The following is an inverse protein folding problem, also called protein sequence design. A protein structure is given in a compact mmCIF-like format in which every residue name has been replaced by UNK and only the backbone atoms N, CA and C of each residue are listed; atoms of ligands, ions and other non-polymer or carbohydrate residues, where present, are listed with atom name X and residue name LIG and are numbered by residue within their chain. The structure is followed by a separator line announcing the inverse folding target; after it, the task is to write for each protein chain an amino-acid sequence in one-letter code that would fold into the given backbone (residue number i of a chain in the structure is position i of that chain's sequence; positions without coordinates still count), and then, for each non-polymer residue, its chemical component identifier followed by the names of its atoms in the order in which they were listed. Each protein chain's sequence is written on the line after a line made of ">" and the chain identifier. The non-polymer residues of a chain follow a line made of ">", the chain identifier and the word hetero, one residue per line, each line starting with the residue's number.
data_IF_659106867546
#
_entry.id   IF_659106867546
#
_cell.length_a   1.000
_cell.length_b   1.000
_cell.length_c   1.000
_cell.angle_alpha   90.00
_cell.angle_beta   90.00
_cell.angle_gamma   90.00
#
_symmetry.space_group_name_H-M   'P 1'
#
loop_
_entity.id
_entity.type
_entity.pdbx_description
1 polymer ?
#
# COMPACT_ATOMS: atom_id res chain seq x y z
N UNK A 1 25.08 27.38 -30.29
CA UNK A 1 25.14 26.89 -30.53
C UNK A 1 24.29 25.58 -29.33
N UNK A 2 23.19 26.07 -28.89
CA UNK A 2 22.10 25.64 -27.43
C UNK A 2 22.20 23.92 -28.46
N UNK A 3 22.49 23.30 -28.07
CA UNK A 3 22.00 21.63 -28.35
C UNK A 3 20.88 21.61 -27.71
N UNK A 4 19.50 21.28 -27.88
CA UNK A 4 18.66 20.74 -27.68
C UNK A 4 19.03 19.02 -27.01
N UNK A 5 18.73 19.44 -25.65
CA UNK A 5 18.66 17.90 -24.99
C UNK A 5 17.01 17.74 -25.11
N UNK A 6 16.94 17.18 -26.34
CA UNK A 6 15.69 16.46 -26.69
C UNK A 6 15.51 15.25 -25.94
N UNK A 7 14.70 15.21 -24.87
CA UNK A 7 14.67 13.60 -23.96
C UNK A 7 14.06 12.56 -24.94
N UNK A 8 15.09 12.47 -25.81
CA UNK A 8 14.23 10.84 -26.07
C UNK A 8 14.26 10.07 -25.10
N UNK A 9 12.75 10.10 -25.11
CA UNK A 9 12.52 9.22 -24.14
C UNK A 9 12.37 7.73 -24.65
N UNK A 10 13.50 7.00 -24.44
CA UNK A 10 13.00 5.27 -24.43
C UNK A 10 11.98 5.22 -23.32
N UNK A 11 11.25 4.39 -23.95
CA UNK A 11 10.08 3.93 -22.92
C UNK A 11 11.23 2.54 -22.57
N UNK A 12 11.73 3.23 -21.16
CA UNK A 12 12.61 2.47 -20.72
C UNK A 12 11.54 1.36 -19.71
N UNK A 13 11.35 -0.08 -20.22
CA UNK A 13 11.18 -1.32 -19.24
C UNK A 13 11.65 -1.22 -17.70
N UNK A 14 10.31 -0.49 -16.91
CA UNK A 14 10.59 -0.50 -15.96
C UNK A 14 10.00 -1.96 -15.18
N UNK A 15 10.19 -2.15 -13.61
CA UNK A 15 9.90 -3.40 -13.52
C UNK A 15 8.17 -2.96 -12.65
N UNK A 16 7.12 -3.81 -13.09
CA UNK A 16 6.21 -4.02 -12.22
C UNK A 16 5.66 -4.08 -10.95
N UNK A 17 5.17 -3.10 -10.44
CA UNK A 17 4.72 -2.58 -8.97
C UNK A 17 3.33 -2.64 -8.49
N UNK A 18 3.21 -3.09 -6.95
CA UNK A 18 1.95 -3.52 -6.75
C UNK A 18 1.42 -2.74 -5.41
N UNK A 19 0.42 -1.80 -5.52
CA UNK A 19 0.03 -1.25 -4.55
C UNK A 19 -1.41 -1.03 -4.31
N UNK A 20 -2.26 -0.26 -3.29
CA UNK A 20 -3.68 0.31 -3.19
C UNK A 20 -3.15 1.54 -4.16
N UNK A 21 -4.47 2.04 -4.50
CA UNK A 21 -4.87 3.52 -4.57
C UNK A 21 -3.98 4.09 -3.70
N UNK A 22 -3.46 5.04 -4.16
CA UNK A 22 -2.36 6.66 -3.13
C UNK A 22 -2.39 7.30 -3.88
N UNK A 23 -2.72 8.39 -3.27
CA UNK A 23 -2.93 9.63 -3.94
C UNK A 23 -1.72 9.89 -3.98
N UNK A 24 -0.95 10.66 -4.97
CA UNK A 24 0.54 10.61 -5.37
C UNK A 24 1.79 9.52 -5.49
N UNK A 25 0.59 8.84 -5.55
CA UNK A 25 1.38 7.58 -6.18
C UNK A 25 2.46 7.52 -7.20
N UNK A 26 3.82 7.30 -7.15
CA UNK A 26 4.64 7.70 -8.22
C UNK A 26 5.31 6.71 -9.40
N UNK A 27 3.76 5.55 -9.58
CA UNK A 27 4.21 4.56 -10.56
C UNK A 27 4.49 5.21 -11.98
N UNK A 28 3.86 6.79 -12.77
CA UNK A 28 4.02 6.95 -13.80
C UNK A 28 5.44 7.61 -13.59
N UNK A 29 5.81 7.60 -12.72
CA UNK A 29 7.58 8.57 -12.55
C UNK A 29 8.37 7.63 -12.21
N UNK A 30 7.89 6.37 -12.05
CA UNK A 30 9.54 5.20 -11.96
C UNK A 30 10.21 5.38 -13.34
N UNK A 31 10.41 5.05 -14.52
CA UNK A 31 10.91 5.15 -15.33
C UNK A 31 12.47 6.41 -14.88
N UNK A 32 11.97 7.72 -14.78
CA UNK A 32 12.75 8.46 -14.23
C UNK A 32 13.42 8.27 -13.01
N UNK A 33 12.91 7.84 -12.09
CA UNK A 33 13.35 8.04 -10.88
C UNK A 33 14.40 6.87 -11.19
N UNK A 34 14.32 5.71 -11.89
CA UNK A 34 15.20 4.69 -12.20
C UNK A 34 16.37 5.14 -12.83
N UNK A 35 15.76 6.08 -13.70
CA UNK A 35 17.03 6.65 -14.51
C UNK A 35 17.90 7.82 -14.02
N UNK A 36 17.45 8.01 -13.61
CA UNK A 36 18.32 9.22 -12.23
C UNK A 36 18.80 8.25 -11.13
N UNK A 37 18.46 7.36 -10.72
CA UNK A 37 19.18 6.17 -9.67
C UNK A 37 20.79 5.63 -10.60
N UNK A 38 20.54 5.12 -11.14
CA UNK A 38 21.41 4.33 -12.82
C UNK A 38 22.54 5.27 -13.00
N UNK A 39 22.26 6.73 -12.77
CA UNK A 39 23.46 7.35 -12.99
C UNK A 39 24.33 8.02 -11.89
N UNK A 40 23.68 7.71 -11.20
CA UNK A 40 24.69 7.13 -9.54
C UNK A 40 25.29 6.27 -9.37
N UNK A 41 26.55 5.68 -8.70
CA UNK A 41 26.54 4.05 -9.08
C UNK A 41 26.43 3.89 -7.13
N UNK A 42 24.89 4.10 -6.94
CA UNK A 42 24.45 3.56 -5.88
C UNK A 42 24.32 2.30 -5.57
N UNK A 43 24.46 2.03 -4.83
CA UNK A 43 23.94 0.14 -4.24
C UNK A 43 23.33 0.30 -3.16
N UNK A 44 22.94 1.33 -2.51
CA UNK A 44 22.52 1.47 -1.42
C UNK A 44 21.14 2.49 -1.29
N UNK A 45 20.07 2.15 -1.11
CA UNK A 45 18.55 3.22 -1.97
C UNK A 45 17.95 3.46 -0.03
N UNK A 46 17.85 4.48 0.13
CA UNK A 46 17.25 4.35 1.67
C UNK A 46 15.64 5.72 0.65
N UNK A 47 14.42 4.79 0.85
CA UNK A 47 13.43 5.23 0.56
C UNK A 47 12.60 5.53 1.75
N UNK A 48 12.93 7.15 2.01
CA UNK A 48 12.47 7.64 3.71
C UNK A 48 10.82 8.03 3.71
N UNK A 49 10.24 7.51 2.58
CA UNK A 49 8.16 8.03 2.63
C UNK A 49 7.68 6.95 1.94
N UNK A 50 8.37 5.52 2.01
CA UNK A 50 7.91 4.48 0.77
C UNK A 50 6.16 4.03 0.39
N UNK A 51 5.41 4.37 1.74
CA UNK A 51 3.74 4.38 1.75
C UNK A 51 3.59 3.03 1.00
N UNK A 52 2.81 2.83 -0.09
CA UNK A 52 2.48 2.09 -0.92
C UNK A 52 3.97 1.25 -1.48
N UNK A 53 5.40 1.46 -0.76
CA UNK A 53 6.09 0.69 -1.15
C UNK A 53 6.51 0.88 -2.83
N UNK A 54 5.82 1.13 -3.70
CA UNK A 54 6.21 1.30 -4.97
C UNK A 54 7.36 1.80 -6.01
N UNK A 55 8.19 2.97 -5.37
CA UNK A 55 9.58 3.06 -5.54
C UNK A 55 10.26 2.30 -4.62
N UNK A 56 10.21 1.62 -3.44
CA UNK A 56 11.05 0.68 -3.05
C UNK A 56 10.92 -1.12 -3.93
N UNK A 57 9.72 -1.29 -4.43
CA UNK A 57 9.89 -2.40 -4.91
C UNK A 57 10.55 -2.46 -6.24
N UNK A 58 10.61 -1.12 -7.27
CA UNK A 58 11.36 -0.81 -8.18
C UNK A 58 12.91 -1.00 -8.24
N UNK A 59 13.23 -0.24 -7.07
CA UNK A 59 15.12 -0.68 -6.73
C UNK A 59 15.26 -1.56 -6.06
N UNK A 60 14.06 -2.59 -5.30
CA UNK A 60 14.88 -3.57 -5.04
C UNK A 60 14.78 -4.45 -6.24
N UNK A 61 13.98 -4.35 -7.35
CA UNK A 61 13.94 -5.05 -8.37
C UNK A 61 14.87 -5.10 -9.61
N UNK A 62 15.48 -3.85 -9.11
CA UNK A 62 17.11 -3.42 -9.61
C UNK A 62 17.88 -3.79 -8.88
N UNK A 63 18.39 -4.76 -8.22
CA UNK A 63 19.12 -5.26 -7.46
C UNK A 63 19.58 -4.16 -6.78
N UNK A 64 19.12 -3.21 -6.34
CA UNK A 64 19.55 -2.28 -4.99
C UNK A 64 18.93 -2.97 -3.78
N UNK A 65 19.83 -2.46 -2.72
CA UNK A 65 19.68 -3.08 -1.44
C UNK A 65 19.04 -1.70 -0.62
N UNK A 66 17.37 -1.60 -0.37
CA UNK A 66 16.99 -0.65 -0.07
C UNK A 66 16.58 -0.95 1.50
N UNK A 67 16.31 0.72 1.68
CA UNK A 67 16.04 0.47 2.82
C UNK A 67 14.57 1.49 3.32
N UNK A 68 13.61 0.81 3.46
CA UNK A 68 12.75 1.22 3.03
C UNK A 68 11.57 1.88 4.26
N UNK A 69 11.36 2.99 5.04
CA UNK A 69 11.03 3.61 5.57
C UNK A 69 9.87 4.10 5.86
N UNK A 70 8.77 4.53 6.28
CA UNK A 70 7.30 5.45 6.91
C UNK A 70 7.17 5.39 8.48
N UNK A 71 6.37 6.62 8.81
CA UNK A 71 5.30 6.35 10.02
C UNK A 71 4.67 5.35 10.16
N UNK A 72 4.27 5.24 8.55
CA UNK A 72 2.96 4.28 8.79
C UNK A 72 2.81 2.76 9.01
N UNK A 73 1.97 1.87 9.98
CA UNK A 73 2.22 0.69 10.03
C UNK A 73 1.92 -0.02 8.91
N UNK A 74 0.65 0.21 8.01
CA UNK A 74 0.13 -0.18 6.52
C UNK A 74 1.76 -0.64 5.66
N UNK A 75 2.91 0.37 5.70
CA UNK A 75 3.69 0.69 4.88
C UNK A 75 4.56 0.13 5.11
N UNK A 76 5.08 -0.47 6.73
CA UNK A 76 5.77 -1.61 7.46
C UNK A 76 5.45 -2.96 6.46
N UNK A 77 3.91 -2.89 6.49
CA UNK A 77 3.20 -4.90 5.95
C UNK A 77 3.61 -4.86 4.93
N UNK A 78 3.55 -3.86 3.79
CA UNK A 78 3.68 -3.98 2.51
C UNK A 78 5.85 -4.01 2.15
N UNK A 79 5.89 -3.43 2.89
CA UNK A 79 7.69 -3.63 2.67
C UNK A 79 8.11 -4.85 3.11
N UNK A 80 7.59 -5.33 4.21
CA UNK A 80 7.64 -6.72 4.85
C UNK A 80 7.01 -7.91 3.74
N UNK A 81 6.46 -7.47 3.19
CA UNK A 81 5.71 -8.41 1.98
C UNK A 81 6.71 -8.52 0.90
N UNK A 82 6.78 -7.39 0.05
CA UNK A 82 7.48 -7.22 -1.23
C UNK A 82 9.06 -7.18 -0.75
N UNK A 83 9.51 -6.56 0.06
CA UNK A 83 10.99 -6.20 0.09
C UNK A 83 11.80 -7.27 0.55
N UNK A 84 11.26 -8.35 1.80
CA UNK A 84 11.68 -9.25 2.58
C UNK A 84 11.33 -10.62 2.18
N UNK A 85 10.48 -10.71 1.18
CA UNK A 85 9.87 -11.98 0.58
C UNK A 85 11.04 -12.20 -0.14
N UNK A 86 11.72 -14.40 0.01
CA UNK A 86 12.50 -14.36 -0.48
C UNK A 86 11.79 -16.01 -1.05
N UNK A 87 10.42 -16.23 -1.46
CA UNK A 87 9.24 -17.48 -1.43
C UNK A 87 8.77 -16.60 -3.54
N UNK A 88 8.48 -17.89 -3.83
CA UNK A 88 8.03 -17.51 -4.95
C UNK A 88 6.36 -17.57 -4.67
N UNK A 89 5.70 -16.64 -5.41
CA UNK A 89 4.21 -16.08 -5.48
C UNK A 89 3.58 -17.75 -4.85
N UNK A 90 3.07 -18.57 -6.03
CA UNK A 90 2.55 -19.88 -5.52
C UNK A 90 3.39 -20.98 -3.99
N UNK A 91 4.01 -20.35 -3.79
CA UNK A 91 4.41 -20.94 -2.16
C UNK A 91 3.19 -20.58 -0.89
N UNK A 92 2.51 -19.35 -1.83
CA UNK A 92 1.55 -18.64 -0.66
C UNK A 92 0.35 -19.54 -1.25
N UNK A 93 0.26 -19.86 -2.51
CA UNK A 93 -1.31 -19.80 -2.76
C UNK A 93 -2.49 -20.49 -1.88
N UNK A 94 -1.87 -21.94 -0.97
CA UNK A 94 -2.55 -22.49 0.01
C UNK A 94 -2.73 -21.77 1.33
N UNK A 95 -2.16 -20.38 1.80
CA UNK A 95 -2.46 -19.79 2.51
C UNK A 95 -3.62 -18.82 2.38
N UNK A 96 -3.81 -18.20 0.65
CA UNK A 96 -4.55 -17.67 0.61
C UNK A 96 -5.77 -18.28 -0.11
N UNK A 97 -5.96 -19.76 -0.24
CA UNK A 97 -6.93 -20.25 -0.64
C UNK A 97 -7.77 -20.52 0.74
N UNK A 98 -7.07 -21.04 1.96
CA UNK A 98 -7.31 -21.00 3.01
C UNK A 98 -8.08 -19.89 3.69
N UNK A 99 -7.89 -18.66 3.64
CA UNK A 99 -8.14 -17.39 4.35
C UNK A 99 -9.12 -17.22 3.34
N UNK A 100 -9.20 -16.97 2.15
CA UNK A 100 -10.09 -17.07 1.00
C UNK A 100 -11.55 -18.16 1.91
N UNK A 101 -11.74 -19.36 2.25
CA UNK A 101 -12.16 -20.37 3.07
C UNK A 101 -13.04 -19.70 4.22
N UNK A 102 -12.49 -19.31 4.71
CA UNK A 102 -12.69 -18.45 6.34
C UNK A 102 -14.27 -18.52 6.11
N UNK A 103 -14.83 -18.47 7.25
CA UNK A 103 -16.62 -18.16 7.37
C UNK A 103 -16.80 -16.39 8.14
N UNK A 104 -17.28 -15.89 7.49
CA UNK A 104 -17.34 -14.47 7.80
C UNK A 104 -18.07 -14.64 9.09
N UNK A 105 -17.69 -13.76 9.63
CA UNK A 105 -18.03 -13.48 11.08
C UNK A 105 -18.33 -11.79 11.49
N UNK A 106 -19.55 -11.52 12.43
CA UNK A 106 -19.53 -9.99 12.86
C UNK A 106 -18.46 -9.81 13.61
N UNK A 107 -17.40 -8.89 13.41
CA UNK A 107 -16.30 -8.06 14.09
C UNK A 107 -16.54 -6.92 14.12
N UNK A 108 -15.10 -6.41 14.79
CA UNK A 108 -15.01 -4.41 14.56
C UNK A 108 -15.05 -3.68 13.54
N UNK A 109 -14.51 -4.46 12.35
CA UNK A 109 -14.52 -3.55 11.11
C UNK A 109 -15.86 -3.67 10.37
N UNK A 110 -16.93 -5.36 10.93
CA UNK A 110 -18.11 -5.17 10.76
C UNK A 110 -19.00 -3.35 11.14
N UNK A 111 -19.10 -3.58 12.79
CA UNK A 111 -19.66 -3.23 13.60
C UNK A 111 -19.17 -1.45 12.93
N UNK A 112 -18.27 -0.96 12.61
CA UNK A 112 -17.58 0.45 12.43
C UNK A 112 -17.37 1.05 10.79
N UNK A 113 -17.28 0.08 10.01
CA UNK A 113 -17.12 0.21 8.55
C UNK A 113 -18.04 -0.15 7.62
N UNK A 114 -18.79 -1.23 8.15
CA UNK A 114 -19.82 -2.20 7.51
C UNK A 114 -21.20 -1.46 7.58
N UNK A 115 -21.81 -1.49 5.98
CA UNK A 115 -22.91 -1.01 5.62
C UNK A 115 -23.65 -1.70 5.13
N UNK A 116 -25.02 -1.75 4.94
CA UNK A 116 -26.33 -2.90 4.31
C UNK A 116 -26.39 -1.73 2.76
N UNK A 117 -26.62 -2.60 1.97
CA UNK A 117 -26.95 -1.94 0.96
C UNK A 117 -27.84 -0.88 0.39
N UNK A 118 -28.80 -0.73 1.08
CA UNK A 118 -29.45 0.64 1.75
C UNK A 118 -30.42 1.12 0.18
N UNK A 119 -30.99 0.20 -0.45
CA UNK A 119 -31.34 0.81 -1.95
C UNK A 119 -30.64 1.30 -3.09
N UNK A 120 -29.03 0.70 -2.58
CA UNK A 120 -27.82 1.55 -3.16
C UNK A 120 -27.26 2.69 -2.62
N UNK A 121 -27.88 2.97 -1.35
CA UNK A 121 -27.00 3.88 -0.80
C UNK A 121 -26.14 3.86 0.65
N UNK A 122 -24.95 4.30 0.25
CA UNK A 122 -24.35 3.91 1.80
C UNK A 122 -24.22 4.35 2.65
N UNK A 123 -25.18 5.77 3.27
CA UNK A 123 -25.91 6.30 4.47
C UNK A 123 -26.53 5.47 5.08
N UNK A 124 -26.12 5.18 6.10
CA UNK A 124 -26.82 4.17 7.21
C UNK A 124 -27.62 5.07 8.16
N UNK A 125 -28.19 4.43 9.02
CA UNK A 125 -29.10 5.06 9.71
C UNK A 125 -28.75 5.96 11.15
N UNK A 126 -27.23 5.58 11.13
CA UNK A 126 -26.65 6.70 11.73
C UNK A 126 -26.44 8.35 11.05
N UNK A 127 -26.70 8.30 9.62
CA UNK A 127 -26.42 9.43 8.66
C UNK A 127 -25.23 9.55 7.93
N UNK A 128 -23.86 8.04 8.29
CA UNK A 128 -22.54 8.13 8.31
C UNK A 128 -22.75 7.15 6.93
N UNK A 129 -21.93 7.66 5.91
CA UNK A 129 -21.40 7.13 4.91
C UNK A 129 -20.35 5.81 5.26
N UNK A 130 -20.80 4.79 4.94
CA UNK A 130 -19.83 3.38 5.29
C UNK A 130 -18.96 2.89 3.34
N UNK A 131 -17.48 2.77 3.90
CA UNK A 131 -16.66 2.59 3.19
C UNK A 131 -17.11 1.04 2.39
N UNK A 132 -17.61 -0.11 2.75
CA UNK A 132 -17.90 -1.23 2.54
C UNK A 132 -19.11 -1.73 3.12
N UNK A 133 -19.76 -3.01 2.07
CA UNK A 133 -20.74 -3.30 1.97
C UNK A 133 -20.52 -4.59 3.26
N UNK A 134 -21.73 -4.33 3.80
CA UNK A 134 -21.41 -5.08 5.56
C UNK A 134 -21.06 -6.91 5.27
N UNK A 135 -21.26 -7.51 4.30
CA UNK A 135 -20.76 -8.48 3.79
C UNK A 135 -19.35 -9.13 3.74
N UNK A 136 -18.76 -7.75 2.98
CA UNK A 136 -17.31 -7.66 3.07
C UNK A 136 -16.68 -7.54 4.25
N UNK A 137 -17.22 -6.60 4.86
CA UNK A 137 -16.49 -6.19 5.95
C UNK A 137 -16.57 -7.58 7.06
N UNK A 138 -17.73 -8.60 7.53
CA UNK A 138 -17.86 -9.88 7.75
C UNK A 138 -16.56 -10.74 7.49
N UNK A 139 -16.21 -10.72 6.16
CA UNK A 139 -15.03 -11.55 5.60
C UNK A 139 -14.10 -11.06 5.72
N UNK A 140 -14.06 -9.99 5.96
CA UNK A 140 -12.54 -9.19 6.64
C UNK A 140 -12.50 -9.35 7.71
N UNK A 141 -13.51 -9.04 8.83
CA UNK A 141 -13.10 -9.94 10.31
C UNK A 141 -12.71 -11.36 10.18
N UNK A 142 -13.73 -11.99 10.37
CA UNK A 142 -13.30 -13.40 9.88
C UNK A 142 -11.58 -13.61 9.82
N UNK A 143 -11.28 -13.32 8.30
CA UNK A 143 -9.99 -13.11 7.49
C UNK A 143 -8.84 -12.89 8.76
N UNK A 144 -8.82 -11.92 9.34
CA UNK A 144 -8.61 -10.91 10.28
C UNK A 144 -8.16 -12.07 11.86
N UNK A 145 -9.03 -12.31 11.48
CA UNK A 145 -9.23 -13.77 13.18
C UNK A 145 -8.15 -14.50 12.92
N UNK A 146 -8.10 -15.15 11.73
CA UNK A 146 -7.59 -16.11 11.05
C UNK A 146 -5.95 -15.86 10.90
N UNK A 147 -5.79 -14.25 10.65
CA UNK A 147 -4.18 -14.45 10.05
C UNK A 147 -3.99 -14.11 11.94
N UNK A 148 -4.67 -14.31 13.01
CA UNK A 148 -4.02 -13.64 14.10
C UNK A 148 -4.05 -15.36 14.64
N UNK A 149 -4.95 -16.00 14.53
CA UNK A 149 -4.84 -17.47 15.01
C UNK A 149 -3.84 -18.38 14.33
N UNK A 150 -3.23 -17.65 13.37
CA UNK A 150 -2.05 -18.80 12.49
C UNK A 150 -0.99 -18.49 13.21
N UNK A 151 -0.29 -19.59 13.61
CA UNK A 151 1.37 -19.21 13.69
C UNK A 151 2.23 -18.86 12.23
N UNK A 152 1.75 -17.82 11.68
CA UNK A 152 2.58 -17.56 10.96
C UNK A 152 4.54 -16.83 11.00
N UNK A 153 4.94 -16.94 9.71
CA UNK A 153 5.97 -16.10 10.12
C UNK A 153 5.95 -14.33 9.92
N UNK A 154 6.72 -13.86 10.27
CA UNK A 154 6.34 -12.32 10.33
C UNK A 154 5.87 -12.09 8.10
N UNK A 155 6.96 -12.38 7.65
CA UNK A 155 7.01 -12.24 5.95
C UNK A 155 5.42 -13.14 5.96
N UNK A 156 5.25 -14.15 6.10
CA UNK A 156 3.89 -14.61 5.63
C UNK A 156 2.69 -13.70 6.49
N UNK A 157 2.72 -13.21 7.26
CA UNK A 157 1.74 -12.58 7.83
C UNK A 157 1.63 -11.28 7.36
N UNK A 158 2.72 -10.56 6.69
CA UNK A 158 2.55 -9.16 6.10
C UNK A 158 1.96 -9.78 4.36
N UNK A 159 2.60 -10.93 3.64
CA UNK A 159 1.66 -11.52 2.95
C UNK A 159 0.63 -11.55 2.72
N UNK A 160 -0.05 -11.83 3.92
CA UNK A 160 -1.32 -12.40 4.16
C UNK A 160 -2.29 -10.78 4.30
N UNK A 161 -1.51 -10.05 4.80
CA UNK A 161 -2.23 -9.07 5.22
C UNK A 161 -2.28 -7.55 3.93
N UNK A 162 -1.29 -7.82 3.36
CA UNK A 162 -0.79 -7.39 1.89
C UNK A 162 -2.34 -7.28 0.63
N UNK A 163 -2.56 -8.90 0.84
CA UNK A 163 -3.24 -9.56 -0.35
C UNK A 163 -4.51 -9.22 0.27
N UNK A 164 -4.92 -9.27 1.46
CA UNK A 164 -6.45 -8.76 1.93
C UNK A 164 -6.59 -7.19 2.14
N UNK A 165 -5.29 -6.50 2.09
CA UNK A 165 -5.44 -5.21 1.92
C UNK A 165 -5.55 -4.32 0.68
N UNK A 166 -5.23 -5.59 -0.14
CA UNK A 166 -5.47 -5.21 -1.62
C UNK A 166 -7.04 -5.75 -2.14
N UNK A 167 -7.32 -6.95 -1.95
CA UNK A 167 -8.65 -6.86 -1.67
C UNK A 167 -9.94 -6.41 -1.45
N UNK A 168 -9.70 -5.55 -0.14
CA UNK A 168 -10.50 -4.62 0.14
C UNK A 168 -10.68 -3.19 -0.51
N UNK A 169 -9.29 -3.29 -1.41
CA UNK A 169 -9.22 -1.76 -2.42
C UNK A 169 -10.58 -2.29 -3.75
N UNK A 170 -10.11 -3.75 -3.77
CA UNK A 170 -11.15 -3.81 -4.74
C UNK A 170 -12.79 -3.63 -4.73
N UNK A 171 -13.07 -3.94 -3.56
CA UNK A 171 -14.39 -3.70 -2.95
C UNK A 171 -14.75 -2.47 -2.49
N UNK A 172 -14.28 -1.64 -2.68
CA UNK A 172 -14.33 -0.06 -1.74
C UNK A 172 -15.46 0.76 -2.13
N UNK A 173 -15.66 1.95 -1.67
CA UNK A 173 -16.75 2.42 -2.12
C UNK A 173 -16.31 4.23 -2.09
N UNK A 174 -14.82 4.02 -1.88
CA UNK A 174 -13.99 5.27 -2.48
C UNK A 174 -13.74 5.87 -3.61
N UNK A 175 -13.27 6.94 -3.55
CA UNK A 175 -12.79 7.61 -5.11
C UNK A 175 -10.73 7.38 -4.91
N UNK A 176 -10.52 6.82 -4.03
CA UNK A 176 -9.17 6.10 -3.97
C UNK A 176 -8.43 6.99 -2.79
N UNK A 177 -9.41 7.71 -1.64
CA UNK A 177 -8.97 7.99 -0.47
C UNK A 177 -9.88 7.61 0.67
N UNK A 178 -9.38 7.68 1.79
CA UNK A 178 -10.66 7.18 3.12
C UNK A 178 -11.20 8.98 3.43
N UNK A 179 -10.83 9.86 3.16
CA UNK A 179 -11.40 11.27 3.47
C UNK A 179 -12.76 11.24 2.91
N UNK A 180 -13.57 10.92 1.94
CA UNK A 180 -14.83 11.07 1.75
C UNK A 180 -15.51 9.76 0.56
N UNK A 181 -16.46 9.35 1.22
CA UNK A 181 -16.83 7.88 0.50
C UNK A 181 -18.31 8.26 -0.37
N UNK A 182 -18.90 7.47 -1.82
CA UNK A 182 -19.36 8.15 -2.48
C UNK A 182 -21.34 7.64 -1.54
N UNK A 183 -21.95 8.73 -1.72
CA UNK A 183 -23.64 8.60 -1.08
C UNK A 183 -23.64 7.01 -1.62
N UNK A 184 -23.73 7.26 -3.01
CA UNK A 184 -24.10 5.70 -3.72
C UNK A 184 -23.22 4.88 -3.95
N UNK A 185 -23.77 3.17 -3.21
CA UNK A 185 -22.40 1.93 -3.84
C UNK A 185 -22.15 2.35 -5.05
N UNK A 186 -20.57 1.90 -5.42
CA UNK A 186 -19.82 1.89 -6.42
C UNK A 186 -20.32 0.50 -6.84
N UNK A 187 -20.39 -0.32 -7.90
CA UNK A 187 -20.37 -1.33 -8.89
C UNK A 187 -19.58 -2.29 -8.23
N UNK A 188 -18.23 -2.09 -7.93
CA UNK A 188 -17.46 -3.18 -7.11
C UNK A 188 -17.49 -3.43 -5.75
N UNK A 189 -18.22 -2.47 -4.82
CA UNK A 189 -18.43 -2.60 -3.53
C UNK A 189 -19.45 -3.73 -3.28
N UNK A 190 -20.82 -4.47 -4.42
CA UNK A 190 -21.15 -5.40 -4.52
C UNK A 190 -20.75 -6.62 -4.85
N UNK A 191 -18.83 -6.79 -5.31
CA UNK A 191 -18.09 -7.79 -5.35
C UNK A 191 -17.99 -8.49 -3.87
N UNK A 192 -17.87 -9.62 -3.79
CA UNK A 192 -16.90 -10.53 -2.81
C UNK A 192 -15.67 -9.92 -2.71
N UNK A 193 -15.35 -9.70 -1.76
CA UNK A 193 -14.01 -10.18 -0.84
C UNK A 193 -13.11 -11.47 -1.37
N UNK A 194 -11.88 -10.99 -2.38
CA UNK A 194 -11.15 -12.06 -2.32
C UNK A 194 -9.81 -11.75 -2.77
N UNK A 195 -8.97 -12.76 -1.61
CA UNK A 195 -7.94 -12.66 -1.87
C UNK A 195 -6.97 -13.34 -2.78
N UNK A 196 -6.04 -12.61 -3.38
CA UNK A 196 -4.76 -12.95 -4.46
C UNK A 196 -3.97 -13.03 -3.62
N UNK A 197 -2.78 -13.95 -4.36
CA UNK A 197 -1.33 -13.80 -4.04
C UNK A 197 -0.25 -12.49 -4.46
N UNK A 198 0.06 -11.09 -3.54
CA UNK A 198 0.40 -10.28 -4.00
C UNK A 198 1.72 -10.70 -5.40
N UNK A 199 1.85 -9.79 -6.14
CA UNK A 199 2.71 -9.89 -7.23
C UNK A 199 4.35 -9.86 -6.59
N UNK A 200 4.40 -11.08 -5.80
CA UNK A 200 6.05 -10.79 -5.56
C UNK A 200 6.70 -11.23 -6.34
N UNK A 201 8.01 -10.68 -6.41
CA UNK A 201 9.27 -11.03 -7.02
C UNK A 201 10.03 -11.39 -5.33
N UNK A 202 11.40 -12.41 -6.27
CA UNK A 202 12.35 -12.94 -5.03
C UNK A 202 13.32 -11.98 -5.00
N UNK A 203 13.38 -11.50 -3.81
CA UNK A 203 14.53 -10.27 -3.47
C UNK A 203 15.77 -11.40 -2.98
N UNK A 204 16.87 -10.88 -3.62
CA UNK A 204 18.36 -11.48 -3.02
C UNK A 204 19.17 -10.46 -2.06
N UNK A 205 18.63 -9.17 -2.00
CA UNK A 205 19.42 -8.02 -1.27
C UNK A 205 18.94 -8.13 0.38
N UNK A 206 19.21 -7.26 1.07
CA UNK A 206 19.29 -7.58 2.37
C UNK A 206 18.68 -6.16 2.71
N UNK A 207 17.78 -5.86 2.13
CA UNK A 207 16.65 -5.44 2.23
C UNK A 207 16.15 -4.84 3.39
N UNK A 208 15.80 -3.64 4.59
CA UNK A 208 15.46 -3.47 5.80
C UNK A 208 13.96 -2.47 5.69
N UNK A 209 13.40 -2.61 6.87
CA UNK A 209 12.21 -2.11 6.45
C UNK A 209 12.14 -1.19 8.11
N UNK A 210 12.02 -0.32 8.43
CA UNK A 210 12.08 0.68 9.82
C UNK A 210 10.82 1.95 9.56
N UNK A 211 9.97 1.70 10.84
CA UNK A 211 8.84 2.09 11.02
C UNK A 211 9.18 3.59 11.98
N UNK A 212 8.86 4.72 11.45
CA UNK A 212 9.44 6.00 12.32
C UNK A 212 9.06 7.30 11.63
N UNK A 213 9.50 8.11 12.62
CA UNK A 213 9.91 8.76 11.90
C UNK A 213 10.88 9.26 10.91
N UNK A 214 11.04 10.14 9.66
CA UNK A 214 11.98 10.49 8.74
C UNK A 214 13.20 10.75 10.08
N UNK A 215 12.72 12.42 10.60
CA UNK A 215 13.84 13.18 11.31
C UNK A 215 14.20 11.96 12.88
N UNK A 216 14.17 10.45 12.95
CA UNK A 216 14.62 10.12 14.42
C UNK A 216 15.51 9.27 13.53
N UNK A 217 15.47 8.78 11.96
CA UNK A 217 15.63 7.61 11.59
C UNK A 217 16.62 8.14 10.25
N UNK A 218 17.15 9.79 10.46
CA UNK A 218 18.09 10.63 9.70
C UNK A 218 20.05 9.81 10.35
N UNK A 219 19.90 9.69 11.66
CA UNK A 219 20.95 9.42 12.47
C UNK A 219 21.34 7.75 12.17
N UNK A 220 20.48 6.66 12.09
CA UNK A 220 20.68 5.54 11.96
C UNK A 220 20.58 4.72 10.78
N UNK A 221 20.58 5.79 9.39
CA UNK A 221 20.83 5.57 8.47
C UNK A 221 21.71 5.43 7.51
N UNK A 222 22.43 4.50 7.19
CA UNK A 222 23.55 4.82 5.97
C UNK A 222 23.21 4.26 4.68
N UNK A 223 23.35 4.80 4.04
CA UNK A 223 23.03 4.80 2.11
C UNK A 223 23.61 5.74 1.30
N UNK A 224 23.71 5.52 0.08
CA UNK A 224 24.69 5.56 -0.89
C UNK A 224 23.75 6.73 -1.56
N UNK A 225 22.38 6.66 -1.91
CA UNK A 225 21.49 7.80 -2.36
C UNK A 225 19.65 7.54 -1.29
N UNK A 226 19.36 8.56 -1.35
CA UNK A 226 18.19 8.71 -0.47
C UNK A 226 17.28 9.32 -1.51
N UNK A 227 16.17 9.11 -1.55
CA UNK A 227 15.21 9.08 -2.15
C UNK A 227 13.49 9.67 -1.16
N UNK A 228 13.45 11.26 -1.38
CA UNK A 228 12.17 11.56 -0.53
C UNK A 228 11.18 12.16 -1.18
N UNK A 229 10.06 11.42 -1.08
CA UNK A 229 8.86 12.10 -1.63
C UNK A 229 7.66 12.31 -0.47
N UNK A 230 8.43 13.60 0.80
CA UNK A 230 7.15 13.72 1.72
C UNK A 230 6.05 13.48 1.47
N UNK A 231 5.12 13.34 2.08
CA UNK A 231 3.52 13.54 1.54
C UNK A 231 3.04 14.85 1.32
N UNK A 232 2.11 15.44 1.07
CA UNK A 232 1.87 16.64 0.26
C UNK A 232 0.70 17.28 1.81
N UNK A 233 1.79 17.97 2.52
CA UNK A 233 1.10 19.07 3.29
C UNK A 233 1.01 19.84 2.85
N UNK A 234 -0.14 20.85 3.17
CA UNK A 234 -0.31 22.55 3.08
C UNK A 234 0.02 22.52 5.07
N UNK A 235 0.74 23.42 5.09
CA UNK A 235 1.52 24.12 5.90
C UNK A 235 -0.21 25.08 6.55
N UNK A 236 -0.74 24.27 7.64
CA UNK A 236 -2.33 24.74 7.93
C UNK A 236 -1.75 26.60 8.57
N UNK A 237 -0.79 26.44 9.60
CA UNK A 237 -0.63 28.16 9.79
C UNK A 237 -1.02 29.39 8.60
N UNK A 238 -0.73 28.82 7.29
CA UNK A 238 -0.65 29.96 6.49
C UNK A 238 -1.84 29.31 5.95
N UNK A 239 -2.50 28.68 5.47
CA UNK A 239 -3.67 28.10 4.84
C UNK A 239 -4.86 28.10 5.46
N UNK A 240 -6.14 28.42 5.10
CA UNK A 240 -7.64 28.18 6.10
C UNK A 240 -7.69 26.77 5.81
N UNK A 241 -8.76 25.91 6.98
CA UNK A 241 -8.99 24.71 6.75
C UNK A 241 -9.53 23.42 6.17
N UNK A 242 -9.73 24.56 4.75
CA UNK A 242 -10.54 23.38 3.88
C UNK A 242 -10.03 22.68 3.03
N UNK A 243 -8.45 21.95 3.48
CA UNK A 243 -7.79 21.33 3.39
C UNK A 243 -7.64 20.00 3.72
N UNK A 244 -8.09 19.01 3.56
CA UNK A 244 -8.45 17.82 4.54
C UNK A 244 -6.78 17.12 5.02
N UNK A 245 -6.25 16.99 6.33
CA UNK A 245 -5.29 16.41 5.89
C UNK A 245 -4.42 15.42 5.39
N UNK A 246 -3.06 15.17 5.04
CA UNK A 246 -2.71 14.35 4.39
C UNK A 246 -2.95 13.04 4.70
N UNK A 247 -2.39 13.06 6.24
CA UNK A 247 -2.82 11.32 7.14
C UNK A 247 -4.32 11.27 7.19
N UNK A 248 -4.90 12.19 7.19
CA UNK A 248 -6.64 11.91 6.91
C UNK A 248 -7.06 10.82 5.67
N UNK A 249 -6.34 11.14 4.40
CA UNK A 249 -6.70 10.09 2.83
C UNK A 249 -6.14 8.68 3.33
N UNK A 250 -5.68 8.51 4.43
CA UNK A 250 -5.09 7.14 4.45
C UNK A 250 -5.52 6.97 6.08
N UNK A 251 -6.33 6.18 6.44
CA UNK A 251 -6.16 6.00 7.95
C UNK A 251 -5.29 5.85 8.62
N UNK A 252 -4.63 5.73 9.23
CA UNK A 252 -2.95 5.96 10.43
C UNK A 252 -3.98 5.01 11.72
#
# INVERSE_FOLDING_TARGET
>A
MIQDVTFSCPVCDFPSTEGVKYAGSKLKLLPHILQMARKVKAQTVWDAFSGTTRVSQAFAQEDYQVISSDISVWSEVFGQCYLLNQKPPFSYQKLIDHLNAVSSVDGWFTQNYGGTANKGSSIQGDGLKKPWQIHNTRKLDGIREEIDRLSLSPVERAVALTSLILALDEVDNTLGHFVSYLQQWSTRSYKELHLKVPQLFINTQKNQIQRGNVFDLTNSINADLAYFDPPYGSNNEKMPPSRVRYASYYHL
#
